data_IF_625411884569
#
_entry.id   IF_625411884569
#
_cell.length_a   1.000
_cell.length_b   1.000
_cell.length_c   1.000
_cell.angle_alpha   90.00
_cell.angle_beta   90.00
_cell.angle_gamma   90.00
#
_symmetry.space_group_name_H-M   'P 1'
#
loop_
_entity.id
_entity.type
_entity.pdbx_description
1 polymer ?
#
# COMPACT_ATOMS: atom_id res chain seq x y z
N UNK A 1 0.09 -15.01 -24.48
CA UNK A 1 0.66 -16.27 -23.60
C UNK A 1 0.74 -16.40 -22.45
N UNK A 2 2.47 -15.66 -22.59
CA UNK A 2 3.16 -16.32 -20.83
C UNK A 2 1.78 -16.19 -19.68
N UNK A 3 1.43 -14.77 -19.77
CA UNK A 3 0.54 -14.06 -18.90
C UNK A 3 -0.54 -14.97 -18.05
N UNK A 4 -1.48 -16.00 -19.18
CA UNK A 4 -2.43 -16.45 -18.82
C UNK A 4 -1.81 -17.71 -18.39
N UNK A 5 -1.01 -17.96 -18.66
CA UNK A 5 -0.75 -19.68 -17.69
C UNK A 5 -0.27 -19.69 -16.37
N UNK A 6 0.42 -18.30 -16.68
CA UNK A 6 0.51 -17.95 -14.92
C UNK A 6 -0.67 -17.19 -14.30
N UNK A 7 -1.63 -16.71 -14.78
CA UNK A 7 -2.74 -16.69 -14.11
C UNK A 7 -3.51 -17.47 -13.46
N UNK A 8 -4.08 -18.49 -14.61
CA UNK A 8 -4.44 -19.72 -14.59
C UNK A 8 -3.97 -20.51 -13.31
N UNK A 9 -2.09 -20.83 -13.12
CA UNK A 9 -1.51 -21.60 -12.00
C UNK A 9 -2.09 -20.98 -10.86
N UNK A 10 -1.44 -19.40 -10.45
CA UNK A 10 -1.79 -18.88 -9.32
C UNK A 10 -3.09 -18.90 -8.97
N UNK A 11 -4.26 -18.67 -9.50
CA UNK A 11 -5.18 -18.93 -9.28
C UNK A 11 -5.94 -20.80 -8.81
N UNK A 12 -5.52 -21.10 -9.93
CA UNK A 12 -5.93 -22.89 -9.15
C UNK A 12 -4.53 -23.58 -8.26
N UNK A 13 -3.55 -22.93 -7.85
CA UNK A 13 -2.73 -23.66 -6.49
C UNK A 13 -3.41 -24.90 -5.57
N UNK A 14 -4.49 -24.81 -5.40
CA UNK A 14 -5.18 -25.63 -4.25
C UNK A 14 -5.64 -26.75 -5.33
N UNK A 15 -6.31 -26.46 -6.10
CA UNK A 15 -7.21 -27.94 -6.77
C UNK A 15 -5.44 -28.36 -7.80
N UNK A 16 -4.71 -28.04 -8.56
CA UNK A 16 -3.60 -28.19 -8.62
C UNK A 16 -2.53 -29.39 -7.90
N UNK A 17 -2.66 -28.82 -6.65
CA UNK A 17 -2.02 -29.25 -5.63
C UNK A 17 -2.41 -30.48 -4.85
N UNK A 18 -4.11 -30.46 -5.10
CA UNK A 18 -4.83 -32.01 -4.91
C UNK A 18 -4.77 -32.94 -5.91
N UNK A 19 -4.66 -32.32 -7.36
CA UNK A 19 -4.17 -33.54 -8.29
C UNK A 19 -2.95 -34.27 -8.16
N UNK A 20 -2.05 -33.04 -7.77
CA UNK A 20 -0.82 -33.74 -7.81
C UNK A 20 -0.60 -34.86 -6.33
N UNK A 21 -1.26 -34.42 -5.44
CA UNK A 21 -1.04 -35.36 -4.49
C UNK A 21 -1.89 -36.70 -4.52
N UNK A 22 -2.88 -36.68 -5.40
CA UNK A 22 -3.70 -38.32 -6.24
C UNK A 22 -2.85 -38.62 -7.23
N UNK A 23 -2.25 -37.83 -8.22
CA UNK A 23 -1.48 -38.54 -9.07
C UNK A 23 0.23 -38.94 -8.22
N UNK A 24 0.41 -38.60 -7.44
CA UNK A 24 1.41 -38.94 -6.53
C UNK A 24 1.32 -40.13 -5.50
N UNK A 25 0.03 -40.01 -5.09
CA UNK A 25 -0.54 -41.43 -4.30
C UNK A 25 -0.77 -42.63 -5.24
N UNK A 26 -1.20 -42.27 -6.45
CA UNK A 26 -1.64 -43.36 -7.98
C UNK A 26 -0.05 -44.09 -8.23
N UNK A 27 1.11 -43.31 -8.49
CA UNK A 27 2.05 -43.62 -8.67
C UNK A 27 3.49 -43.84 -7.38
N UNK A 28 2.89 -43.88 -6.48
CA UNK A 28 2.81 -44.70 -5.04
C UNK A 28 2.97 -46.37 -5.26
N UNK A 29 1.54 -46.43 -6.06
CA UNK A 29 1.13 -47.49 -5.96
C UNK A 29 1.54 -48.24 -7.38
N UNK A 30 1.87 -47.60 -7.94
CA UNK A 30 1.77 -48.49 -9.73
C UNK A 30 3.19 -48.61 -9.42
N UNK A 31 4.31 -47.91 -9.44
CA UNK A 31 5.89 -47.56 -9.60
C UNK A 31 6.51 -47.82 -8.59
N UNK A 32 6.88 -46.76 -7.46
CA UNK A 32 7.59 -46.44 -6.03
C UNK A 32 6.97 -45.60 -5.68
N UNK A 33 6.97 -45.25 -4.50
CA UNK A 33 7.20 -44.19 -3.77
C UNK A 33 8.20 -42.99 -3.96
N UNK A 34 9.34 -43.66 -4.25
CA UNK A 34 10.42 -42.35 -4.40
C UNK A 34 9.97 -41.59 -5.72
N UNK A 35 9.42 -42.41 -7.03
CA UNK A 35 9.33 -41.50 -7.63
C UNK A 35 7.88 -40.46 -7.80
N UNK A 36 7.56 -40.83 -6.36
CA UNK A 36 5.93 -39.42 -5.58
C UNK A 36 6.51 -38.62 -5.38
N UNK A 37 7.61 -38.69 -4.67
CA UNK A 37 8.04 -37.88 -3.89
C UNK A 37 8.40 -36.09 -4.54
N UNK A 38 8.47 -36.02 -5.75
CA UNK A 38 8.44 -34.46 -6.79
C UNK A 38 7.18 -34.16 -6.57
N UNK A 39 6.37 -35.13 -6.54
CA UNK A 39 4.82 -34.88 -6.73
C UNK A 39 4.31 -34.12 -5.54
N UNK A 40 4.49 -35.03 -4.66
CA UNK A 40 3.96 -34.16 -2.88
C UNK A 40 4.99 -32.72 -2.68
N UNK A 41 6.55 -33.11 -3.05
CA UNK A 41 6.91 -31.62 -2.52
C UNK A 41 6.01 -30.45 -3.82
N UNK A 42 6.16 -30.62 -4.39
CA UNK A 42 5.22 -29.47 -5.64
C UNK A 42 4.17 -29.22 -5.19
N UNK A 43 3.42 -30.48 -5.00
CA UNK A 43 1.90 -29.78 -4.12
C UNK A 43 2.31 -29.26 -3.00
N UNK A 44 2.59 -29.32 -1.91
CA UNK A 44 3.33 -28.53 -0.92
C UNK A 44 3.88 -27.44 -1.25
N UNK A 45 4.49 -27.50 -2.04
CA UNK A 45 5.26 -26.04 -2.26
C UNK A 45 4.27 -24.88 -3.05
N UNK A 46 3.10 -25.51 -3.62
CA UNK A 46 1.71 -24.80 -4.60
C UNK A 46 0.58 -24.07 -3.17
N UNK A 47 0.47 -25.81 -1.99
CA UNK A 47 -0.14 -24.93 -1.18
C UNK A 47 0.37 -23.90 -0.39
N UNK A 48 1.51 -24.21 0.50
CA UNK A 48 2.39 -22.87 0.84
C UNK A 48 2.32 -21.97 0.51
N UNK A 49 2.89 -21.59 -0.87
CA UNK A 49 2.31 -20.55 -1.88
C UNK A 49 1.16 -20.10 -2.04
N UNK A 50 0.25 -20.80 -1.74
CA UNK A 50 -1.25 -19.96 -1.71
C UNK A 50 -1.42 -19.02 -0.76
N UNK A 51 -1.19 -19.77 0.66
CA UNK A 51 -1.46 -19.02 1.47
C UNK A 51 -0.56 -17.85 1.98
N UNK A 52 0.87 -18.52 2.02
CA UNK A 52 1.80 -16.96 2.42
C UNK A 52 2.04 -16.19 1.02
N UNK A 53 1.77 -16.31 -0.33
CA UNK A 53 1.88 -15.39 -1.04
C UNK A 53 0.86 -15.19 -1.73
N UNK A 54 -0.29 -15.53 -2.36
CA UNK A 54 -1.79 -15.47 -2.19
C UNK A 54 -1.67 -15.35 -4.06
N UNK A 55 -2.51 -14.28 -4.46
CA UNK A 55 -2.70 -14.46 -5.96
C UNK A 55 -1.95 -12.83 -6.14
N UNK A 56 -1.63 -12.44 -4.93
CA UNK A 56 -0.25 -10.63 -5.26
C UNK A 56 0.53 -11.01 -6.08
N UNK A 57 1.19 -12.12 -6.24
CA UNK A 57 2.10 -12.17 -7.33
C UNK A 57 1.75 -10.88 -8.89
N UNK A 58 0.17 -11.19 -8.88
CA UNK A 58 -0.10 -10.69 -10.30
C UNK A 58 -0.46 -9.19 -10.19
N UNK A 59 -0.55 -9.28 -9.12
CA UNK A 59 -1.05 -7.13 -8.90
C UNK A 59 -0.60 -5.95 -9.53
N UNK A 60 1.17 -5.91 -9.93
CA UNK A 60 1.71 -5.21 -10.38
C UNK A 60 1.11 -5.35 -11.66
N UNK A 61 0.79 -6.41 -12.66
CA UNK A 61 0.15 -6.41 -14.08
C UNK A 61 -0.91 -5.73 -13.91
N UNK A 62 -2.15 -5.50 -12.80
CA UNK A 62 -3.54 -5.16 -13.20
C UNK A 62 -2.86 -3.26 -12.59
N UNK A 63 -2.23 -3.47 -11.82
CA UNK A 63 -1.44 -1.65 -11.48
C UNK A 63 -0.84 -1.12 -13.13
N UNK A 64 0.02 -2.07 -13.45
CA UNK A 64 0.87 -1.73 -14.99
C UNK A 64 -0.15 -1.35 -15.71
N UNK A 65 -1.20 -1.99 -16.41
CA UNK A 65 -2.05 -1.63 -17.17
C UNK A 65 -3.35 -1.20 -16.86
N UNK A 66 -3.36 -0.38 -15.90
CA UNK A 66 -4.52 0.61 -15.77
C UNK A 66 -5.64 -0.41 -15.11
N UNK A 67 -5.57 -1.25 -15.14
CA UNK A 67 -7.27 -2.19 -14.41
C UNK A 67 -7.32 -2.43 -12.99
N UNK A 68 -7.90 -1.16 -12.36
CA UNK A 68 -8.05 -0.68 -11.14
C UNK A 68 -9.06 -1.47 -10.19
N UNK A 69 -10.15 -2.23 -11.22
CA UNK A 69 -11.08 -3.07 -10.77
C UNK A 69 -10.31 -4.64 -10.73
N UNK A 70 -9.80 -4.91 -11.86
CA UNK A 70 -9.18 -5.89 -11.29
C UNK A 70 -8.16 -6.19 -10.25
N UNK A 71 -7.41 -5.46 -10.03
CA UNK A 71 -6.57 -5.19 -9.15
C UNK A 71 -7.55 -5.33 -7.71
N UNK A 72 -9.00 -4.63 -7.27
CA UNK A 72 -9.45 -5.07 -6.45
C UNK A 72 -10.72 -6.12 -6.23
N UNK A 73 -10.57 -6.73 -7.27
CA UNK A 73 -10.90 -8.23 -7.79
C UNK A 73 -10.15 -8.71 -7.13
N UNK A 74 -8.75 -8.87 -7.03
CA UNK A 74 -7.21 -9.87 -6.98
C UNK A 74 -7.76 -9.56 -5.47
N UNK A 75 -7.56 -8.28 -4.68
CA UNK A 75 -6.89 -8.21 -3.17
C UNK A 75 -8.31 -8.91 -2.61
N UNK A 76 -9.48 -8.91 -2.67
CA UNK A 76 -10.86 -9.17 -2.44
C UNK A 76 -10.58 -10.57 -2.53
N UNK A 77 -9.98 -11.40 -3.55
CA UNK A 77 -9.58 -12.88 -3.09
C UNK A 77 -8.85 -13.36 -1.88
N UNK A 78 -7.96 -12.64 -1.47
CA UNK A 78 -7.18 -13.13 -0.52
C UNK A 78 -8.27 -12.55 0.65
N UNK A 79 -8.54 -14.20 1.17
CA UNK A 79 -9.52 -14.75 2.22
C UNK A 79 -8.42 -14.24 3.79
N UNK A 80 -7.45 -14.80 3.58
CA UNK A 80 -6.24 -15.47 5.01
C UNK A 80 -5.48 -13.95 4.92
N UNK A 81 -5.53 -12.85 4.52
CA UNK A 81 -4.46 -11.95 4.98
C UNK A 81 -2.79 -11.64 5.89
N UNK A 82 -3.56 -12.70 7.12
CA UNK A 82 -2.54 -12.69 8.07
C UNK A 82 -1.65 -13.71 7.70
N UNK A 83 -1.81 -14.83 6.82
CA UNK A 83 -0.94 -15.96 6.47
C UNK A 83 -0.27 -15.44 5.14
N UNK A 84 -0.69 -14.01 5.01
CA UNK A 84 0.72 -13.84 3.82
C UNK A 84 2.05 -13.33 4.38
N UNK A 85 3.27 -13.93 3.89
CA UNK A 85 4.67 -13.54 4.73
C UNK A 85 4.54 -11.81 4.52
N UNK A 86 5.11 -11.29 5.67
CA UNK A 86 5.24 -10.05 6.05
C UNK A 86 5.53 -8.99 5.05
N UNK A 87 6.23 -8.88 4.18
CA UNK A 87 6.08 -7.82 3.13
C UNK A 87 5.10 -7.79 1.88
N UNK A 88 4.56 -9.38 1.49
CA UNK A 88 3.31 -9.24 0.83
C UNK A 88 2.38 -8.80 1.71
N UNK A 89 1.62 -8.97 2.86
CA UNK A 89 1.00 -8.61 4.10
C UNK A 89 0.68 -6.90 3.90
N UNK A 90 2.04 -6.60 4.14
CA UNK A 90 1.81 -5.28 4.15
C UNK A 90 2.07 -4.25 2.75
N UNK A 91 2.38 -5.23 1.83
CA UNK A 91 1.99 -4.43 0.24
C UNK A 91 0.59 -4.47 0.15
N UNK A 92 0.06 -5.48 0.47
CA UNK A 92 -1.42 -6.28 0.28
C UNK A 92 -2.35 -5.14 1.12
N UNK A 93 -2.01 -4.58 2.21
CA UNK A 93 -2.67 -3.87 3.04
C UNK A 93 -2.69 -2.34 2.62
N UNK A 94 -1.51 -2.15 1.95
CA UNK A 94 -1.10 -0.32 1.61
C UNK A 94 -1.93 -0.45 0.34
N UNK A 95 -1.83 -1.31 -0.47
CA UNK A 95 -2.50 -1.31 -1.64
C UNK A 95 -4.27 -1.05 -1.78
N UNK A 96 -4.79 -2.26 -0.27
CA UNK A 96 -6.12 -2.14 -0.45
C UNK A 96 -6.62 -1.06 0.34
N UNK A 97 -5.90 -0.14 0.98
CA UNK A 97 -5.92 1.25 1.71
C UNK A 97 -6.05 2.15 0.58
N UNK A 98 -5.51 2.65 -0.15
CA UNK A 98 -5.72 3.67 -1.61
C UNK A 98 -6.78 3.13 -2.01
N UNK A 99 -7.09 1.57 -2.44
CA UNK A 99 -8.27 1.95 -3.26
C UNK A 99 -9.87 1.81 -2.21
N UNK A 100 -9.35 1.93 -0.99
CA UNK A 100 -10.47 2.29 -0.06
C UNK A 100 -10.63 4.23 -0.10
N UNK A 101 -9.66 4.49 -0.17
CA UNK A 101 -9.08 5.74 0.15
C UNK A 101 -9.77 6.58 -1.35
N UNK A 102 -9.67 5.73 -2.45
CA UNK A 102 -10.12 6.59 -3.73
C UNK A 102 -12.07 5.71 -3.60
N UNK A 103 -12.27 5.10 -2.90
CA UNK A 103 -13.98 4.57 -2.69
C UNK A 103 -14.60 5.73 -1.62
N UNK A 104 -13.72 6.28 -0.55
CA UNK A 104 -13.98 7.13 -0.02
C UNK A 104 -14.26 6.78 1.32
N UNK A 105 -14.14 5.06 1.96
CA UNK A 105 -13.94 4.40 2.97
C UNK A 105 -12.75 4.58 3.55
N UNK A 106 -13.09 5.61 4.54
CA UNK A 106 -11.42 6.69 5.28
C UNK A 106 -11.57 5.36 6.40
N UNK A 107 -12.31 4.90 7.00
CA UNK A 107 -11.92 4.10 7.99
C UNK A 107 -11.41 2.65 8.04
N UNK A 108 -11.79 2.25 6.64
CA UNK A 108 -11.13 0.75 6.55
C UNK A 108 -9.45 1.22 5.91
N UNK A 109 -9.53 2.33 4.92
CA UNK A 109 -8.15 2.67 4.56
C UNK A 109 -7.20 2.83 5.88
N UNK A 110 -7.61 3.75 6.57
CA UNK A 110 -6.76 3.78 8.33
C UNK A 110 -6.38 2.55 8.68
N UNK A 111 -7.74 2.06 8.81
CA UNK A 111 -7.25 0.74 9.58
C UNK A 111 -6.19 -0.57 8.94
N UNK A 112 -6.46 -0.36 7.56
CA UNK A 112 -5.51 -0.86 6.99
C UNK A 112 -3.85 -0.42 6.84
N UNK A 113 -3.71 0.86 6.67
CA UNK A 113 -2.41 1.92 6.65
C UNK A 113 -1.80 1.15 8.37
N UNK A 114 -2.70 1.40 9.31
CA UNK A 114 -2.23 0.94 10.72
C UNK A 114 -1.22 -0.53 10.36
N UNK A 115 -2.56 -1.12 9.90
CA UNK A 115 -2.41 -2.93 9.98
C UNK A 115 -0.79 -3.18 8.87
N UNK A 116 -0.85 -2.36 7.83
CA UNK A 116 0.61 -2.25 7.22
C UNK A 116 2.00 -1.91 7.51
N UNK A 117 1.66 -0.75 8.46
CA UNK A 117 2.50 -0.75 9.57
C UNK A 117 3.30 -0.98 10.67
N UNK A 118 2.27 -1.47 11.06
CA UNK A 118 2.30 -3.06 12.16
C UNK A 118 3.29 -4.34 11.86
N UNK A 119 2.82 -4.35 10.46
CA UNK A 119 3.28 -5.76 9.59
C UNK A 119 5.03 -5.55 9.86
N UNK A 120 5.44 -4.14 10.04
CA UNK A 120 6.91 -3.83 9.25
C UNK A 120 7.25 -3.75 7.71
N UNK A 121 7.08 -2.52 7.43
CA UNK A 121 7.27 -2.10 6.33
C UNK A 121 8.85 -2.19 5.76
N UNK A 122 9.31 -2.77 5.02
CA UNK A 122 10.90 -3.06 4.97
C UNK A 122 11.71 -2.07 4.99
N UNK A 123 10.88 -0.57 3.31
CA UNK A 123 11.61 0.26 2.69
C UNK A 123 11.13 1.55 4.04
N UNK A 124 11.99 2.14 4.46
CA UNK A 124 11.44 3.57 5.08
C UNK A 124 10.33 4.73 3.87
N UNK A 125 10.71 4.38 3.07
CA UNK A 125 10.21 5.03 1.84
C UNK A 125 8.45 5.04 1.85
N UNK A 126 8.59 3.69 2.12
CA UNK A 126 7.15 3.15 1.80
C UNK A 126 6.39 3.45 3.33
N UNK A 127 7.16 3.57 4.68
CA UNK A 127 7.06 3.76 5.86
C UNK A 127 6.55 5.22 5.80
N UNK A 128 7.09 6.04 5.34
CA UNK A 128 7.04 7.62 4.75
C UNK A 128 5.58 8.24 4.30
N UNK A 129 5.48 7.13 3.26
CA UNK A 129 4.43 7.36 2.62
C UNK A 129 2.91 6.96 3.13
N UNK A 130 2.53 5.57 3.65
CA UNK A 130 1.77 5.43 4.74
C UNK A 130 1.36 6.31 5.92
N UNK A 131 2.28 6.93 6.47
CA UNK A 131 2.18 8.07 7.44
C UNK A 131 1.29 9.38 6.87
N UNK A 132 2.22 9.36 5.57
CA UNK A 132 1.61 10.83 5.33
C UNK A 132 0.16 10.52 4.65
N UNK A 133 -0.41 9.36 4.07
CA UNK A 133 -1.79 8.91 3.51
C UNK A 133 -2.39 8.88 5.02
N UNK A 134 -1.81 8.60 6.23
CA UNK A 134 -2.49 8.48 7.62
C UNK A 134 -2.74 9.82 7.96
N UNK A 135 -2.00 10.74 7.63
CA UNK A 135 -1.89 12.19 8.04
C UNK A 135 -3.24 12.97 7.40
N UNK A 136 -3.12 12.41 5.98
CA UNK A 136 -3.99 13.23 5.28
C UNK A 136 -5.76 12.81 5.27
N UNK A 137 -5.59 11.41 5.57
CA UNK A 137 -6.79 10.90 6.06
C UNK A 137 -7.57 11.33 7.31
N UNK A 138 -6.74 11.56 8.61
CA UNK A 138 -7.21 12.31 9.81
C UNK A 138 -7.37 13.29 9.73
N UNK A 139 -6.63 14.67 8.48
CA UNK A 139 -6.91 15.68 8.24
C UNK A 139 -8.07 15.78 8.15
N UNK A 140 -8.91 15.08 6.86
CA UNK A 140 -10.10 14.65 5.90
C UNK A 140 -11.30 14.35 6.94
N UNK A 141 -11.11 13.44 8.51
CA UNK A 141 -11.68 13.54 9.54
C UNK A 141 -11.46 14.44 10.38
N UNK A 142 -11.02 15.46 10.56
CA UNK A 142 -11.08 16.59 11.34
C UNK A 142 -10.44 16.56 12.47
N UNK A 143 -9.64 15.18 12.84
CA UNK A 143 -8.62 14.64 13.79
C UNK A 143 -7.17 15.16 13.25
N UNK A 144 -7.08 16.84 13.92
CA UNK A 144 -5.58 17.39 13.58
C UNK A 144 -4.66 17.06 14.45
N UNK A 145 -5.13 16.80 15.20
CA UNK A 145 -4.04 16.07 16.32
C UNK A 145 -3.08 15.06 15.79
N UNK A 146 -4.00 13.66 15.60
CA UNK A 146 -2.88 12.67 14.62
C UNK A 146 -2.76 13.00 13.24
N UNK A 147 -3.57 14.16 12.45
CA UNK A 147 -3.00 14.85 11.33
C UNK A 147 -1.37 14.95 10.92
N UNK A 148 -1.55 16.13 12.59
CA UNK A 148 0.08 16.58 12.12
C UNK A 148 1.32 15.59 13.04
N UNK A 149 0.89 14.36 14.34
CA UNK A 149 1.52 13.69 14.66
C UNK A 149 2.11 12.54 13.52
N UNK A 150 0.75 12.29 12.44
CA UNK A 150 1.71 11.23 11.62
C UNK A 150 2.34 12.08 10.40
N UNK A 151 2.28 13.43 9.48
CA UNK A 151 2.17 14.00 9.08
C UNK A 151 4.04 14.20 9.48
N UNK A 152 4.16 14.50 10.44
CA UNK A 152 5.90 14.61 11.15
C UNK A 152 6.50 13.71 11.21
N UNK A 153 5.49 12.16 11.75
CA UNK A 153 6.19 10.47 11.41
C UNK A 153 6.36 10.67 9.81
N UNK A 154 6.38 10.74 8.95
CA UNK A 154 6.16 10.58 7.35
C UNK A 154 7.50 11.24 7.00
N UNK A 155 7.83 12.67 7.49
CA UNK A 155 8.76 13.30 7.04
C UNK A 155 9.88 12.67 7.77
N UNK A 156 10.03 12.36 8.72
CA UNK A 156 10.75 11.72 9.96
C UNK A 156 11.53 10.43 9.18
N UNK A 157 10.40 9.58 8.39
CA UNK A 157 10.63 8.27 7.44
C UNK A 157 11.51 8.68 6.70
N UNK A 158 11.21 9.53 5.84
CA UNK A 158 11.24 9.87 4.61
C UNK A 158 10.36 9.40 3.41
N UNK A 159 10.01 10.48 2.53
CA UNK A 159 9.42 10.00 1.05
C UNK A 159 10.14 10.18 -0.15
N UNK A 160 9.44 9.21 -1.02
CA UNK A 160 10.35 8.87 -1.95
C UNK A 160 10.12 10.26 -3.12
N UNK A 161 9.79 10.83 -2.74
CA UNK A 161 10.00 12.20 -4.14
C UNK A 161 9.59 13.49 -3.14
N UNK A 162 9.85 14.39 -3.96
CA UNK A 162 9.92 15.92 -3.54
C UNK A 162 8.22 16.35 -3.81
N UNK A 163 7.57 16.09 -4.36
CA UNK A 163 5.92 15.83 -4.84
C UNK A 163 5.22 15.88 -3.56
N UNK A 164 5.61 14.29 -2.77
CA UNK A 164 5.22 14.23 -1.62
C UNK A 164 5.67 14.78 -0.07
N UNK A 165 6.83 15.12 -0.27
CA UNK A 165 7.15 15.96 0.74
C UNK A 165 6.86 17.06 0.70
N UNK A 166 6.70 18.00 -0.36
CA UNK A 166 5.76 19.35 -0.73
C UNK A 166 4.73 19.10 0.16
N UNK A 167 3.87 18.22 -0.10
CA UNK A 167 2.26 18.14 0.00
C UNK A 167 2.27 17.72 1.87
N UNK A 168 3.19 16.75 2.33
CA UNK A 168 3.14 16.32 4.11
C UNK A 168 3.14 18.22 4.32
N UNK A 169 4.52 19.12 3.90
CA UNK A 169 4.52 20.39 4.78
C UNK A 169 3.60 21.03 3.92
N UNK A 170 2.89 21.20 3.22
CA UNK A 170 1.47 22.01 2.74
C UNK A 170 0.24 21.33 3.40
N UNK A 171 0.15 20.72 4.08
CA UNK A 171 -1.00 19.79 5.03
C UNK A 171 -0.60 20.58 6.32
N UNK A 172 1.00 20.26 6.47
CA UNK A 172 1.48 20.91 8.24
C UNK A 172 1.19 22.12 8.43
N UNK A 173 1.19 23.34 7.13
CA UNK A 173 1.22 24.52 7.19
C UNK A 173 -0.91 24.56 7.39
N UNK A 174 -1.32 24.19 6.76
CA UNK A 174 -3.26 24.37 6.62
C UNK A 174 -3.01 24.07 8.01
N UNK A 175 -2.63 23.15 9.01
CA UNK A 175 -3.08 22.64 10.27
C UNK A 175 -2.55 23.71 11.49
N UNK A 176 -1.42 24.10 11.07
CA UNK A 176 -0.83 25.29 11.90
C UNK A 176 -1.95 26.88 11.12
N UNK A 177 -2.29 27.15 10.45
CA UNK A 177 -3.27 28.13 9.94
C UNK A 177 -4.58 27.93 10.97
N UNK A 178 -4.69 27.01 10.63
CA UNK A 178 -6.22 26.51 11.73
C UNK A 178 -5.92 26.88 12.76
N UNK A 179 -4.72 26.28 13.70
CA UNK A 179 -4.38 26.73 14.78
C UNK A 179 -3.83 28.18 15.14
N UNK A 180 -3.87 29.02 13.89
CA UNK A 180 -3.27 30.60 14.06
C UNK A 180 -2.17 30.56 14.38
N UNK A 181 -1.36 29.57 14.20
CA UNK A 181 0.38 29.53 14.35
C UNK A 181 0.62 29.82 13.00
N UNK A 182 0.97 31.07 12.57
CA UNK A 182 1.32 31.64 12.02
C UNK A 182 3.02 31.98 11.37
N UNK A 183 3.46 31.40 12.23
CA UNK A 183 4.86 31.27 12.60
C UNK A 183 5.53 30.00 11.66
N UNK A 184 4.56 29.15 12.29
CA UNK A 184 4.97 27.42 11.77
C UNK A 184 4.54 27.38 10.18
N UNK A 185 3.27 27.79 10.05
CA UNK A 185 2.63 28.14 9.12
C UNK A 185 3.49 28.62 8.12
N UNK A 186 4.17 29.82 8.05
CA UNK A 186 5.02 30.29 6.99
C UNK A 186 6.22 29.64 6.73
N UNK A 187 6.96 28.94 8.05
CA UNK A 187 8.02 27.78 8.15
C UNK A 187 8.02 26.54 6.96
N UNK A 188 6.62 26.25 7.47
CA UNK A 188 6.00 24.85 6.54
C UNK A 188 6.07 25.17 5.10
N UNK A 189 5.08 26.08 4.88
CA UNK A 189 4.99 26.76 3.54
C UNK A 189 5.81 27.15 2.67
N UNK A 190 7.40 27.72 3.37
CA UNK A 190 8.50 28.09 2.64
C UNK A 190 9.18 26.82 2.40
N UNK A 191 9.22 26.19 3.50
CA UNK A 191 9.74 23.98 3.33
C UNK A 191 9.47 23.67 2.07
N UNK A 192 7.66 23.64 1.80
CA UNK A 192 6.85 23.09 0.56
C UNK A 192 7.45 23.67 -0.72
N UNK A 193 7.64 24.92 -0.68
CA UNK A 193 8.17 25.93 -2.01
C UNK A 193 9.52 25.11 -2.09
N UNK A 194 10.56 25.23 -1.35
CA UNK A 194 11.70 24.76 -1.32
C UNK A 194 11.70 23.28 -2.18
N UNK A 195 11.14 22.80 -1.69
CA UNK A 195 11.00 21.02 -2.87
C UNK A 195 10.48 21.44 -3.91
N UNK A 196 10.16 22.33 -4.60
CA UNK A 196 10.09 22.44 -6.26
C UNK A 196 9.23 21.22 -6.68
N UNK A 197 7.72 20.69 -6.00
CA UNK A 197 7.57 20.14 -6.69
C UNK A 197 6.96 20.28 -7.95
N UNK A 198 6.88 19.08 -8.80
CA UNK A 198 6.59 18.98 -10.21
C UNK A 198 4.80 18.49 -10.99
N UNK A 199 4.58 17.98 -9.61
CA UNK A 199 3.16 18.05 -10.00
C UNK A 199 2.09 18.30 -9.92
N UNK A 200 1.19 19.69 -11.17
CA UNK A 200 0.74 20.40 -11.55
C UNK A 200 -0.50 20.54 -10.38
N UNK A 201 -0.49 19.55 -9.33
CA UNK A 201 -2.11 19.84 -8.11
C UNK A 201 -1.40 20.34 -7.10
N UNK A 202 0.04 20.00 -6.77
CA UNK A 202 0.88 20.38 -5.78
C UNK A 202 1.06 21.98 -5.76
N UNK A 203 1.73 22.34 -7.13
CA UNK A 203 2.16 23.43 -7.21
C UNK A 203 0.66 24.61 -7.47
N UNK A 204 -0.19 23.71 -8.07
CA UNK A 204 -1.65 24.81 -8.11
C UNK A 204 -1.86 25.16 -6.35
N UNK A 205 -1.72 24.20 -5.43
CA UNK A 205 -1.91 24.25 -3.89
C UNK A 205 -0.90 25.21 -3.15
N UNK A 206 0.37 24.97 -3.96
CA UNK A 206 1.43 25.92 -3.60
C UNK A 206 0.52 27.44 -3.67
N UNK A 207 0.29 27.83 -4.62
CA UNK A 207 0.22 28.97 -5.20
C UNK A 207 -1.42 29.55 -4.72
N UNK A 208 -2.32 28.84 -4.32
CA UNK A 208 -3.30 28.93 -3.64
C UNK A 208 -3.27 29.28 -2.33
N UNK A 209 -2.38 28.90 -1.49
CA UNK A 209 -2.33 28.63 -0.03
C UNK A 209 -0.95 29.67 0.20
N UNK A 210 -0.50 30.46 -1.33
CA UNK A 210 0.38 31.41 -1.09
C UNK A 210 -0.18 32.66 -1.20
N UNK A 211 -1.50 32.88 -2.01
CA UNK A 211 -2.42 34.04 -1.89
C UNK A 211 -2.91 34.17 -0.75
N UNK A 212 -3.11 33.11 0.53
CA UNK A 212 -3.56 33.33 1.77
C UNK A 212 -2.26 33.93 2.85
N UNK A 213 -1.05 32.81 2.68
CA UNK A 213 -0.03 33.26 3.18
C UNK A 213 0.52 35.05 3.00
N UNK A 214 0.35 35.75 1.87
CA UNK A 214 0.69 36.93 2.24
C UNK A 214 -0.17 37.64 2.62
N UNK A 215 -1.49 37.37 3.04
CA UNK A 215 -2.35 38.40 4.35
C UNK A 215 -2.54 37.82 5.74
N UNK A 216 -1.56 36.97 5.83
CA UNK A 216 -1.14 36.59 7.06
C UNK A 216 -0.26 37.53 7.95
N UNK A 217 -0.68 37.88 8.94
CA UNK A 217 -0.16 38.73 9.92
C UNK A 217 1.34 38.11 10.75
N UNK A 218 2.83 38.97 10.35
CA UNK A 218 3.95 38.45 10.52
C UNK A 218 4.19 37.80 12.08
#
# INVERSE_FOLDING_TARGET
MKNNLRRFIVFNRLPIAVVLLGLGVWIGFEASWWAAVPLFLIAILMATAHFLIGPMTLIQGYIENGDMEGAQALLNKVKYPNLLYKPVRSSYYMLRANLSTMTDDLDKAEADLKKSLETGITEKEFEGTAYLQLGSIAYRKGNMKEANENLRKALKAGLPDKDNEATAYLQLSSICLQRRDFRNAKLYFGKAKSCKPKNAQVVEQINEMGKYMARIPG
#
